data_IF_984907779945
#
_entry.id   IF_984907779945
#
_cell.length_a   1.000
_cell.length_b   1.000
_cell.length_c   1.000
_cell.angle_alpha   90.00
_cell.angle_beta   90.00
_cell.angle_gamma   90.00
#
_symmetry.space_group_name_H-M   'P 1'
#
loop_
_entity.id
_entity.type
_entity.pdbx_description
1 polymer ?
#
# COMPACT_ATOMS: atom_id res chain seq x y z
N UNK A 1 -8.17 26.33 -16.55
CA UNK A 1 -8.44 25.07 -16.07
C UNK A 1 -7.48 24.71 -14.20
N UNK A 2 -7.96 24.22 -13.54
CA UNK A 2 -7.52 24.11 -12.23
C UNK A 2 -6.82 22.92 -11.98
N UNK A 3 -5.34 22.89 -12.08
CA UNK A 3 -4.63 21.71 -12.21
C UNK A 3 -4.90 20.47 -11.14
N UNK A 4 -5.05 19.22 -10.89
CA UNK A 4 -5.74 18.07 -10.39
C UNK A 4 -5.12 18.47 -8.64
N UNK A 5 -3.84 18.50 -8.93
CA UNK A 5 -3.21 18.58 -7.22
C UNK A 5 -3.98 19.95 -6.47
N UNK A 6 -3.84 21.43 -7.27
CA UNK A 6 -4.69 22.35 -6.75
C UNK A 6 -5.71 21.76 -6.31
N UNK A 7 -7.19 21.36 -6.81
CA UNK A 7 -8.30 21.08 -6.57
C UNK A 7 -7.73 20.08 -5.08
N UNK A 8 -7.14 19.26 -4.99
CA UNK A 8 -7.04 18.51 -4.47
C UNK A 8 -6.72 18.62 -2.55
N UNK A 9 -5.75 19.94 -3.11
CA UNK A 9 -4.91 20.80 -1.92
C UNK A 9 -6.22 21.92 -1.25
N UNK A 10 -7.40 22.49 -2.39
CA UNK A 10 -7.90 22.99 -1.91
C UNK A 10 -9.50 22.56 -1.18
N UNK A 11 -9.39 20.99 -1.29
CA UNK A 11 -10.60 20.43 -0.69
C UNK A 11 -10.63 20.42 1.11
N UNK A 12 -11.24 21.19 1.39
CA UNK A 12 -11.40 21.04 2.84
C UNK A 12 -11.27 19.96 3.41
N UNK A 13 -11.93 18.50 2.82
CA UNK A 13 -11.85 17.39 3.91
C UNK A 13 -11.55 16.48 2.01
N UNK A 14 -10.58 15.46 2.43
CA UNK A 14 -10.18 14.54 1.46
C UNK A 14 -10.63 12.93 1.96
N UNK A 15 -11.33 12.37 1.06
CA UNK A 15 -11.27 10.97 1.53
C UNK A 15 -9.93 9.77 0.97
N UNK A 16 -9.33 9.29 1.99
CA UNK A 16 -8.29 8.45 1.26
C UNK A 16 -8.19 7.39 2.08
N UNK A 17 -7.37 6.33 1.27
CA UNK A 17 -7.33 4.93 1.25
C UNK A 17 -6.34 4.85 1.80
N UNK A 18 -6.12 4.13 2.88
CA UNK A 18 -4.18 3.66 3.19
C UNK A 18 -4.42 2.24 3.01
N UNK A 19 -3.15 1.57 2.27
CA UNK A 19 -3.47 0.03 2.35
C UNK A 19 -1.77 -0.60 3.18
N UNK A 20 -1.95 -1.04 3.76
CA UNK A 20 -0.53 -2.05 4.54
C UNK A 20 -0.90 -3.45 4.51
N UNK A 21 0.80 -4.12 4.63
CA UNK A 21 0.60 -5.43 4.44
C UNK A 21 2.37 -5.67 4.70
N UNK A 22 1.92 -6.20 6.32
CA UNK A 22 3.39 -6.42 6.80
C UNK A 22 4.13 -7.78 6.86
N UNK A 23 5.30 -8.01 7.59
CA UNK A 23 5.82 -9.16 7.36
C UNK A 23 5.25 -10.52 8.06
N UNK A 24 4.24 -10.72 8.19
CA UNK A 24 3.13 -11.73 8.61
C UNK A 24 2.63 -12.20 7.38
N UNK A 25 2.64 -11.37 6.19
CA UNK A 25 2.15 -11.92 5.02
C UNK A 25 1.23 -13.05 4.79
N UNK A 26 0.01 -12.30 5.83
CA UNK A 26 -1.28 -12.77 5.86
C UNK A 26 -2.50 -11.72 5.21
N UNK A 27 -2.54 -10.71 4.65
CA UNK A 27 -3.30 -10.54 3.85
C UNK A 27 -2.86 -8.56 3.46
N UNK A 28 -4.16 -7.85 3.12
CA UNK A 28 -3.92 -6.37 3.23
C UNK A 28 -4.66 -6.04 4.51
N UNK A 29 -4.37 -4.93 4.92
CA UNK A 29 -5.16 -3.90 5.74
C UNK A 29 -5.32 -2.42 5.24
N UNK A 30 -6.85 -2.34 4.72
CA UNK A 30 -7.47 -1.36 3.92
C UNK A 30 -8.43 -0.29 4.99
N UNK A 31 -7.82 0.75 5.20
CA UNK A 31 -8.38 1.56 5.67
C UNK A 31 -9.09 2.84 5.06
N UNK A 32 -10.75 3.51 4.94
CA UNK A 32 -10.71 4.86 4.23
C UNK A 32 -11.15 5.56 5.85
N UNK A 33 -10.14 6.51 5.47
CA UNK A 33 -10.29 8.08 5.97
C UNK A 33 -10.57 9.39 5.97
N UNK A 34 -11.35 9.68 6.33
CA UNK A 34 -11.44 11.26 6.11
C UNK A 34 -10.31 12.62 6.60
N UNK A 35 -9.60 13.11 6.22
CA UNK A 35 -8.67 13.81 6.68
C UNK A 35 -8.69 15.11 6.15
N UNK A 36 -8.91 16.06 7.32
CA UNK A 36 -9.15 17.61 7.43
C UNK A 36 -7.86 18.16 7.66
N UNK A 37 -7.58 19.88 7.48
CA UNK A 37 -6.46 20.70 7.69
C UNK A 37 -5.03 19.91 7.23
N UNK A 38 -4.13 20.45 7.69
CA UNK A 38 -2.88 20.34 7.17
C UNK A 38 -1.82 20.57 8.32
N UNK A 39 -0.10 20.17 8.47
CA UNK A 39 0.48 19.83 9.27
C UNK A 39 -0.02 19.37 10.78
N UNK A 40 0.11 20.17 11.31
CA UNK A 40 0.08 19.85 13.04
C UNK A 40 -1.59 20.19 13.44
N UNK A 41 -2.56 20.49 12.33
CA UNK A 41 -4.32 20.56 12.44
C UNK A 41 -4.46 19.68 11.99
N UNK A 42 -3.91 18.79 11.35
CA UNK A 42 -4.40 17.36 10.37
C UNK A 42 -5.18 17.21 11.57
N UNK A 43 -6.61 16.42 11.20
CA UNK A 43 -7.43 15.72 11.73
C UNK A 43 -7.86 14.31 11.04
N UNK A 44 -7.90 13.49 11.54
CA UNK A 44 -7.69 11.97 10.67
C UNK A 44 -9.38 11.35 11.54
N UNK A 45 -10.55 10.82 10.75
CA UNK A 45 -11.29 10.35 10.98
C UNK A 45 -11.28 8.99 10.34
N UNK A 46 -11.16 7.47 10.61
CA UNK A 46 -11.50 6.31 9.85
C UNK A 46 -13.18 6.36 9.50
N UNK A 47 -13.63 5.39 8.29
CA UNK A 47 -14.51 5.79 8.01
C UNK A 47 -14.93 4.18 7.88
N UNK A 48 -14.38 3.42 7.63
CA UNK A 48 -14.12 2.17 7.22
C UNK A 48 -12.90 1.14 7.58
N UNK A 49 -12.81 0.19 7.50
CA UNK A 49 -11.16 -0.63 7.43
C UNK A 49 -11.70 -1.95 7.56
N UNK A 50 -11.37 -2.71 6.35
CA UNK A 50 -10.95 -4.07 6.35
C UNK A 50 -10.02 -4.64 5.89
N UNK A 51 -9.76 -6.12 6.37
CA UNK A 51 -8.83 -6.72 5.89
C UNK A 51 -8.68 -7.80 4.68
N UNK A 52 -8.30 -8.52 3.88
CA UNK A 52 -8.58 -8.93 2.84
C UNK A 52 -7.35 -10.26 3.10
N UNK A 53 -7.90 -11.47 3.05
CA UNK A 53 -6.31 -12.54 3.46
C UNK A 53 -5.85 -12.45 1.88
N UNK A 54 -4.34 -12.96 1.68
CA UNK A 54 -4.25 -13.51 1.09
C UNK A 54 -4.58 -14.61 0.35
N UNK A 55 -4.59 -15.05 -0.58
CA UNK A 55 -4.81 -16.91 -1.07
C UNK A 55 -3.88 -17.81 -0.70
N UNK A 56 -3.57 -18.81 -0.40
CA UNK A 56 -2.62 -19.65 0.00
C UNK A 56 -1.45 -19.74 -1.10
N UNK A 57 -1.63 -19.74 -2.47
CA UNK A 57 -0.48 -19.58 -3.48
C UNK A 57 0.13 -17.92 -3.12
N UNK A 58 -0.51 -17.19 -3.23
CA UNK A 58 -0.37 -15.66 -2.71
C UNK A 58 0.71 -15.62 -1.87
N UNK A 59 0.28 -15.94 -0.56
CA UNK A 59 1.16 -16.15 0.60
C UNK A 59 2.31 -16.85 0.45
N UNK A 60 2.23 -18.24 -0.28
CA UNK A 60 3.20 -19.41 -0.26
C UNK A 60 4.36 -18.01 -1.37
N UNK A 61 4.11 -17.55 -1.86
CA UNK A 61 4.85 -16.71 -3.20
C UNK A 61 6.07 -15.84 -2.25
N UNK A 62 5.06 -15.04 -1.38
CA UNK A 62 5.73 -13.96 -0.45
C UNK A 62 6.29 -14.70 0.42
N UNK A 63 6.32 -15.25 1.23
CA UNK A 63 6.96 -15.74 2.01
C UNK A 63 7.99 -16.54 1.59
N UNK A 64 8.28 -17.16 0.05
CA UNK A 64 9.71 -17.85 -0.72
C UNK A 64 10.55 -16.50 -1.05
N UNK A 65 9.78 -15.59 -1.57
CA UNK A 65 10.39 -14.51 -1.62
C UNK A 65 11.07 -13.64 -0.78
N UNK A 66 10.19 -13.33 0.39
CA UNK A 66 11.09 -13.09 1.59
C UNK A 66 11.89 -13.86 2.58
N UNK A 67 11.68 -15.08 2.17
CA UNK A 67 12.88 -16.49 3.01
C UNK A 67 14.16 -15.86 2.34
N UNK A 68 14.53 -15.34 1.57
CA UNK A 68 16.25 -15.19 1.29
C UNK A 68 16.20 -16.44 0.37
N UNK A 69 15.42 -17.26 -0.19
CA UNK A 69 15.65 -18.48 -1.25
C UNK A 69 16.03 -17.63 -2.72
N UNK A 70 16.47 -18.73 -3.46
CA UNK A 70 16.91 -18.46 -4.77
C UNK A 70 15.83 -17.90 -5.49
N UNK A 71 15.95 -16.76 -6.33
CA UNK A 71 14.69 -15.44 -6.75
C UNK A 71 15.65 -14.96 -7.99
N UNK A 72 14.99 -14.70 -9.13
CA UNK A 72 15.32 -14.07 -10.13
C UNK A 72 14.76 -13.16 -9.73
N UNK A 73 15.13 -11.45 -10.78
CA UNK A 73 14.32 -10.68 -11.22
C UNK A 73 13.28 -10.74 -11.51
N UNK A 74 12.66 -11.83 -12.20
CA UNK A 74 11.30 -11.59 -13.21
C UNK A 74 10.53 -12.18 -11.78
N UNK A 75 10.56 -13.11 -10.80
CA UNK A 75 10.27 -13.07 -9.49
C UNK A 75 9.46 -11.94 -8.88
N UNK A 76 10.27 -11.16 -8.84
CA UNK A 76 9.77 -9.73 -8.10
C UNK A 76 9.05 -9.07 -8.99
N UNK A 77 9.25 -8.51 -10.39
CA UNK A 77 8.36 -8.24 -11.11
C UNK A 77 7.15 -8.53 -11.28
N UNK A 78 6.91 -9.77 -11.27
CA UNK A 78 5.37 -10.61 -11.65
C UNK A 78 4.85 -10.35 -9.69
N UNK A 79 5.26 -10.99 -9.09
CA UNK A 79 4.85 -10.49 -7.79
C UNK A 79 4.56 -9.22 -7.57
N UNK A 80 4.96 -8.41 -7.97
CA UNK A 80 4.83 -6.91 -7.80
C UNK A 80 3.42 -6.39 -8.69
N UNK A 81 3.61 -6.95 -9.75
CA UNK A 81 1.92 -6.62 -9.98
C UNK A 81 0.72 -7.31 -9.78
N UNK A 82 1.12 -8.88 -9.38
CA UNK A 82 0.34 -9.67 -8.79
C UNK A 82 -0.49 -8.77 -7.52
N UNK A 83 0.60 -8.27 -7.00
CA UNK A 83 0.07 -7.76 -5.03
C UNK A 83 -0.82 -6.45 -5.57
N UNK A 84 -0.21 -5.78 -6.82
CA UNK A 84 -0.97 -4.57 -7.49
C UNK A 84 -2.31 -4.82 -7.21
N UNK A 85 -2.68 -5.89 -7.85
CA UNK A 85 -4.22 -6.40 -8.69
C UNK A 85 -4.99 -6.48 -7.04
N UNK A 86 -4.33 -7.56 -5.93
CA UNK A 86 -4.87 -7.91 -5.00
C UNK A 86 -5.19 -6.63 -4.03
N UNK A 87 -4.10 -5.41 -4.30
CA UNK A 87 -4.73 -4.11 -3.55
C UNK A 87 -5.73 -3.46 -3.82
N UNK A 88 -5.79 -3.89 -5.27
CA UNK A 88 -7.30 -3.01 -6.01
C UNK A 88 -8.42 -3.73 -5.56
N UNK A 89 -8.32 -5.16 -5.42
CA UNK A 89 -9.55 -5.91 -4.70
C UNK A 89 -9.90 -5.77 -3.74
N UNK A 90 -8.72 -4.91 -2.36
CA UNK A 90 -9.23 -4.94 -1.40
C UNK A 90 -9.44 -3.05 -1.12
N UNK A 91 -9.41 -2.79 -2.42
CA UNK A 91 -9.37 -1.05 -2.05
C UNK A 91 -11.30 -1.00 -2.68
N UNK A 92 -11.90 -1.75 -3.59
CA UNK A 92 -13.17 -2.03 -4.11
C UNK A 92 -13.98 -3.32 -3.01
N UNK A 93 -13.56 -3.66 -2.18
CA UNK A 93 -14.05 -3.81 -0.88
C UNK A 93 -14.33 -3.36 0.26
N UNK A 94 -13.26 -2.14 0.38
CA UNK A 94 -13.47 -0.98 1.31
C UNK A 94 -14.32 -0.25 0.79
N UNK A 95 -14.38 -0.10 -0.75
CA UNK A 95 -15.39 0.95 -0.70
C UNK A 95 -16.91 0.72 -0.73
N UNK A 96 -16.95 -0.94 -1.48
CA UNK A 96 -18.12 -1.53 -1.05
C UNK A 96 -18.34 -1.44 -0.08
N UNK A 97 -18.09 -1.82 0.83
CA UNK A 97 -18.32 -1.50 2.53
C UNK A 97 -18.53 -0.65 3.33
N UNK A 98 -17.71 0.85 2.69
CA UNK A 98 -17.95 1.93 2.97
C UNK A 98 -19.21 2.33 2.18
N UNK A 99 -20.25 1.94 1.54
CA UNK A 99 -20.87 2.54 0.45
C UNK A 99 -20.64 3.66 -0.40
N UNK A 100 -19.43 3.89 -0.84
CA UNK A 100 -18.72 5.00 -1.62
C UNK A 100 -18.35 4.40 -2.69
N UNK A 101 -18.13 5.57 -3.93
CA UNK A 101 -17.75 4.81 -5.42
C UNK A 101 -15.90 5.31 -5.47
N UNK A 102 -15.29 4.57 -6.15
CA UNK A 102 -14.00 4.60 -6.19
C UNK A 102 -13.99 5.93 -6.51
N UNK A 103 -14.40 6.54 -7.18
CA UNK A 103 -13.86 8.37 -7.88
C UNK A 103 -14.31 9.51 -6.46
N UNK A 104 -14.90 9.13 -5.58
CA UNK A 104 -15.11 9.81 -4.44
C UNK A 104 -13.77 9.83 -3.94
N UNK A 105 -12.91 8.55 -4.24
CA UNK A 105 -11.36 8.83 -3.18
C UNK A 105 -10.71 9.32 -4.17
N UNK A 106 -9.50 10.23 -3.36
CA UNK A 106 -9.16 11.83 -3.37
C UNK A 106 -7.78 11.14 -3.83
N UNK A 107 -7.54 10.44 -2.84
CA UNK A 107 -5.63 10.03 -2.96
C UNK A 107 -5.50 8.27 -2.09
N UNK A 108 -4.94 7.50 -2.52
CA UNK A 108 -4.17 6.52 -2.33
C UNK A 108 -2.90 6.38 -1.22
N UNK A 109 -2.72 5.99 -0.40
CA UNK A 109 -1.53 5.43 0.42
C UNK A 109 -1.23 4.57 0.18
N UNK A 110 -0.02 3.54 -0.49
CA UNK A 110 0.28 2.66 -0.24
C UNK A 110 1.61 1.94 0.65
N UNK A 111 1.73 1.16 1.40
CA UNK A 111 2.60 0.76 1.85
C UNK A 111 3.73 -0.28 1.17
N UNK A 112 3.02 -1.02 0.43
CA UNK A 112 2.93 -2.07 0.00
C UNK A 112 3.01 -3.39 0.76
N UNK A 113 3.47 -4.70 -0.06
CA UNK A 113 3.96 -5.51 1.44
C UNK A 113 5.74 -5.52 1.54
N UNK A 114 5.56 -5.97 2.84
CA UNK A 114 7.22 -6.09 3.08
C UNK A 114 8.03 -7.26 2.41
N UNK A 115 8.75 -7.39 1.97
CA UNK A 115 9.48 -8.34 1.59
C UNK A 115 10.66 -8.64 2.35
N UNK A 116 11.49 -7.05 3.03
CA UNK A 116 12.97 -7.37 3.46
C UNK A 116 13.12 -6.06 4.12
N UNK A 117 13.35 -5.99 5.42
CA UNK A 117 14.08 -5.14 6.50
C UNK A 117 15.20 -5.07 6.76
N UNK A 118 16.03 -4.35 6.52
CA UNK A 118 17.67 -4.27 7.34
C UNK A 118 17.61 -3.06 7.85
N UNK A 119 17.12 -3.08 9.19
CA UNK A 119 17.36 -1.63 10.18
C UNK A 119 18.63 -2.09 10.96
N UNK A 120 19.92 -2.67 10.67
CA UNK A 120 20.85 -1.49 11.21
C UNK A 120 21.37 -1.56 9.95
N UNK A 121 22.26 -0.41 10.33
CA UNK A 121 23.63 0.03 9.94
C UNK A 121 24.40 -1.00 8.79
N UNK A 122 24.57 -1.29 7.65
CA UNK A 122 25.26 -1.89 7.16
C UNK A 122 26.57 -1.67 5.70
N UNK A 123 27.26 -1.60 5.66
CA UNK A 123 28.68 -0.90 4.35
C UNK A 123 27.86 -2.24 3.08
N UNK A 124 27.17 -1.21 2.18
CA UNK A 124 27.29 -1.54 0.88
C UNK A 124 27.97 -0.88 -0.20
N UNK A 125 28.77 -1.33 -0.77
CA UNK A 125 29.29 -0.82 -1.95
C UNK A 125 29.92 -0.22 -1.81
N UNK A 126 30.84 0.07 -0.42
CA UNK A 126 31.41 1.20 0.40
C UNK A 126 30.59 2.66 0.73
N UNK A 127 29.38 2.05 1.39
CA UNK A 127 28.32 3.39 1.34
C UNK A 127 27.80 2.77 2.94
N UNK A 128 27.67 3.43 4.19
CA UNK A 128 26.75 2.98 4.96
C UNK A 128 25.51 3.49 4.59
N UNK A 129 24.22 2.68 4.91
CA UNK A 129 22.96 2.27 4.70
C UNK A 129 22.10 1.84 5.80
N UNK A 130 20.45 2.04 5.38
CA UNK A 130 19.91 0.96 5.93
C UNK A 130 18.72 0.66 5.33
N UNK A 131 17.94 -0.33 4.85
CA UNK A 131 17.51 -0.71 3.29
C UNK A 131 16.22 -1.42 4.02
N UNK A 132 14.98 -1.08 2.73
CA UNK A 132 13.96 -2.25 3.40
C UNK A 132 13.10 -1.88 1.60
N UNK A 133 12.88 -3.31 1.79
CA UNK A 133 11.90 -3.41 0.59
C UNK A 133 10.27 -4.04 0.40
N UNK A 134 9.72 -3.37 0.03
CA UNK A 134 7.79 -3.34 -0.10
C UNK A 134 7.70 -3.28 -1.63
N UNK A 135 6.84 -4.50 -2.26
CA UNK A 135 6.29 -4.73 -3.13
C UNK A 135 4.68 -4.42 -3.31
N UNK A 136 4.38 -3.89 -4.40
CA UNK A 136 3.03 -3.42 -4.56
C UNK A 136 3.27 -2.45 -5.54
N UNK A 137 2.90 -2.54 -7.30
CA UNK A 137 2.81 -2.12 -8.02
C UNK A 137 1.65 -0.63 -8.07
N UNK A 138 2.04 0.34 -6.84
CA UNK A 138 1.05 1.42 -7.05
C UNK A 138 0.22 2.25 -7.75
N UNK A 139 1.26 2.08 -9.49
CA UNK A 139 0.57 2.56 -10.31
C UNK A 139 -0.82 1.72 -10.66
N UNK A 140 -1.01 0.90 -10.61
CA UNK A 140 -2.17 -0.04 -10.50
C UNK A 140 -3.86 0.39 -9.89
N UNK A 141 -3.28 1.06 -8.26
CA UNK A 141 -4.54 1.65 -7.76
C UNK A 141 -4.54 3.33 -8.37
N UNK A 142 -4.25 3.42 -9.31
CA UNK A 142 -4.48 5.25 -10.05
C UNK A 142 -5.64 5.06 -10.66
#
# INVERSE_FOLDING_TARGET
MEHPLQRLWNKPERLVIGFMSGTSADGVDAALVRISGYGVETRLTQLAFCFTPFDEATRAEVLRLAGGGSAAAADFCRINFHLGQVYCEAGDALCRQAGIERAQVDLIGCHGQTLWHIPQEEIYLGRSQHSTFQLGESAMLA
#
